data_IF_216180980894
#
_entry.id   IF_216180980894
#
_cell.length_a   1.000
_cell.length_b   1.000
_cell.length_c   1.000
_cell.angle_alpha   90.00
_cell.angle_beta   90.00
_cell.angle_gamma   90.00
#
_symmetry.space_group_name_H-M   'P 1'
#
loop_
_entity.id
_entity.type
_entity.pdbx_description
1 polymer ?
#
# COMPACT_ATOMS: atom_id res chain seq x y z
N UNK A 1 -14.14 -5.83 7.01
CA UNK A 1 -14.95 -6.73 7.90
C UNK A 1 -16.42 -6.08 8.02
N UNK A 2 -16.71 -4.96 8.47
CA UNK A 2 -17.94 -4.22 8.74
C UNK A 2 -18.94 -4.49 7.60
N UNK A 3 -18.18 -4.85 6.64
CA UNK A 3 -19.66 -4.80 5.38
C UNK A 3 -19.49 -3.81 4.22
N UNK A 4 -18.68 -3.08 4.48
CA UNK A 4 -17.88 -1.35 3.42
C UNK A 4 -18.10 -2.36 2.75
N UNK A 5 -18.26 -1.61 1.27
CA UNK A 5 -17.54 -1.62 0.06
C UNK A 5 -16.18 -0.66 -0.06
N UNK A 6 -15.52 -0.94 -0.88
CA UNK A 6 -14.24 -0.52 -0.88
C UNK A 6 -13.75 0.54 -2.12
N UNK A 7 -13.89 1.85 -2.36
CA UNK A 7 -13.92 2.69 -3.32
C UNK A 7 -12.33 3.25 -3.99
N UNK A 8 -11.39 2.81 -2.99
CA UNK A 8 -9.94 3.09 -3.04
C UNK A 8 -9.10 2.53 -1.83
N UNK A 9 -8.18 1.86 -2.46
CA UNK A 9 -6.86 1.13 -1.75
C UNK A 9 -5.66 1.90 -1.79
N UNK A 10 -4.69 2.03 -0.77
CA UNK A 10 -3.79 2.04 -0.98
C UNK A 10 -2.99 1.26 -1.91
N UNK A 11 -1.46 2.22 -2.78
CA UNK A 11 -1.13 0.90 -3.21
C UNK A 11 0.30 0.66 -1.61
N UNK A 12 1.20 -0.34 -2.63
CA UNK A 12 2.57 -0.65 -1.72
C UNK A 12 3.57 -1.20 -2.23
N UNK A 13 5.07 -0.88 -2.00
CA UNK A 13 5.52 -1.12 -2.52
C UNK A 13 7.23 -1.29 -1.30
N UNK A 14 8.08 -2.49 -1.61
CA UNK A 14 8.81 -3.01 -0.62
C UNK A 14 10.41 -1.78 -1.42
N UNK A 15 10.57 -1.32 -0.56
CA UNK A 15 11.88 -0.74 -0.47
C UNK A 15 13.36 -0.98 0.25
N UNK A 16 14.19 -1.77 -0.08
CA UNK A 16 15.69 -1.59 0.14
C UNK A 16 16.63 -0.74 0.37
N UNK A 17 17.61 0.03 1.27
CA UNK A 17 18.44 0.56 1.28
C UNK A 17 19.83 -0.29 2.27
N UNK A 18 20.71 -0.33 1.11
CA UNK A 18 22.63 -0.69 1.61
C UNK A 18 23.10 0.35 2.40
N UNK A 19 23.74 0.06 2.79
CA UNK A 19 24.62 1.04 3.52
C UNK A 19 26.28 0.33 3.29
N UNK A 20 27.21 1.06 2.88
CA UNK A 20 28.57 0.58 2.78
C UNK A 20 29.53 1.40 3.30
N UNK A 21 29.96 1.13 4.12
CA UNK A 21 31.20 1.59 5.04
C UNK A 21 32.21 0.89 5.16
N UNK A 22 33.60 1.18 6.30
CA UNK A 22 35.01 0.77 6.13
C UNK A 22 35.06 -0.28 7.33
N UNK A 23 35.44 -1.89 7.13
CA UNK A 23 35.50 -2.01 8.64
C UNK A 23 37.08 -1.60 8.90
N UNK A 24 36.77 -1.72 10.60
CA UNK A 24 37.91 -1.39 11.37
C UNK A 24 37.86 -2.41 12.71
N UNK A 25 39.02 -2.80 13.24
CA UNK A 25 38.94 -3.30 14.99
C UNK A 25 38.40 -2.25 16.03
N UNK A 26 37.28 -2.62 16.42
CA UNK A 26 36.68 -1.17 17.09
C UNK A 26 37.31 -1.15 18.75
N UNK A 27 38.11 -1.79 19.21
CA UNK A 27 39.31 -1.47 19.99
C UNK A 27 40.60 -0.96 19.79
N UNK A 28 40.99 -1.19 18.79
CA UNK A 28 42.23 -0.82 18.44
C UNK A 28 42.38 0.71 17.55
N UNK A 29 41.99 0.65 16.64
CA UNK A 29 41.66 1.32 15.67
C UNK A 29 40.01 1.98 15.24
N UNK A 30 39.20 2.46 16.02
CA UNK A 30 37.75 2.57 15.46
C UNK A 30 37.61 3.57 14.81
N UNK A 31 38.80 4.92 14.61
CA UNK A 31 38.85 5.64 13.78
C UNK A 31 39.32 5.58 12.34
N UNK A 32 39.43 4.13 11.79
CA UNK A 32 39.93 4.08 10.58
C UNK A 32 38.26 3.26 9.72
N UNK A 33 37.66 2.99 10.79
CA UNK A 33 36.22 2.36 10.32
C UNK A 33 35.03 3.33 9.63
N UNK A 34 34.43 3.00 9.22
CA UNK A 34 32.91 3.89 8.85
C UNK A 34 31.55 3.32 9.39
N UNK A 35 31.02 3.46 10.00
CA UNK A 35 29.95 2.57 10.70
C UNK A 35 28.53 2.51 9.63
N UNK A 36 28.51 1.22 9.16
CA UNK A 36 27.57 1.48 8.39
C UNK A 36 25.90 1.29 9.33
N UNK A 37 25.83 0.33 10.03
CA UNK A 37 25.07 0.15 11.30
C UNK A 37 24.63 1.60 11.58
N UNK A 38 25.16 2.41 12.18
CA UNK A 38 25.01 4.24 13.02
C UNK A 38 24.38 4.51 11.74
N UNK A 39 24.84 4.30 10.47
CA UNK A 39 24.25 5.55 9.19
C UNK A 39 23.15 5.32 8.86
N UNK A 40 22.77 3.54 8.57
CA UNK A 40 21.78 3.29 9.08
C UNK A 40 20.72 3.70 9.74
N UNK A 41 20.69 3.50 11.05
CA UNK A 41 20.06 4.03 12.36
C UNK A 41 19.90 5.51 12.23
N UNK A 42 20.96 6.35 12.14
CA UNK A 42 20.66 7.77 11.40
C UNK A 42 19.63 7.86 10.37
N UNK A 43 19.46 7.14 9.30
CA UNK A 43 19.60 7.43 7.96
C UNK A 43 17.42 6.99 8.39
N UNK A 44 16.64 5.71 9.26
CA UNK A 44 15.42 4.99 9.61
C UNK A 44 14.41 6.53 9.66
N UNK A 45 15.01 7.82 10.88
CA UNK A 45 14.16 8.54 11.30
C UNK A 45 13.66 9.43 10.00
N UNK A 46 14.98 9.92 9.29
CA UNK A 46 14.73 10.76 8.48
C UNK A 46 14.10 10.39 6.85
N UNK A 47 14.78 9.03 6.51
CA UNK A 47 13.54 8.41 5.46
C UNK A 47 11.91 8.22 5.84
N UNK A 48 12.06 7.69 7.47
CA UNK A 48 10.23 7.97 7.80
C UNK A 48 9.35 9.29 7.62
N UNK A 49 10.39 10.65 7.82
CA UNK A 49 9.84 11.70 7.88
C UNK A 49 9.50 11.70 6.82
N UNK A 50 10.03 11.65 5.69
CA UNK A 50 9.49 12.29 4.31
C UNK A 50 7.87 11.85 4.02
N UNK A 51 7.91 11.04 4.86
CA UNK A 51 6.07 10.25 4.40
C UNK A 51 5.46 10.87 4.98
N UNK A 52 5.42 11.58 6.47
CA UNK A 52 4.66 12.73 6.58
C UNK A 52 4.32 14.27 5.97
N UNK A 53 5.44 14.30 5.31
CA UNK A 53 5.46 15.64 4.47
C UNK A 53 4.20 15.26 2.85
N UNK A 54 4.26 14.27 3.04
CA UNK A 54 2.98 13.58 1.78
C UNK A 54 1.63 12.90 2.23
N UNK A 55 0.76 13.98 2.22
CA UNK A 55 -0.82 13.45 2.03
C UNK A 55 -0.74 12.08 2.04
N UNK A 56 -1.51 10.79 2.88
CA UNK A 56 -2.01 9.31 2.51
C UNK A 56 -0.50 8.18 2.86
N UNK A 57 0.42 9.28 2.49
CA UNK A 57 1.54 8.18 2.51
C UNK A 57 1.77 7.57 3.98
N UNK A 58 2.56 6.50 4.03
CA UNK A 58 3.51 6.03 4.70
C UNK A 58 4.03 5.26 4.91
N UNK A 59 5.44 5.00 5.58
CA UNK A 59 6.81 4.38 6.04
C UNK A 59 7.25 3.22 6.95
N UNK A 60 6.83 1.54 6.79
CA UNK A 60 7.09 1.20 7.91
C UNK A 60 8.30 0.59 7.83
N UNK A 61 9.50 0.27 8.95
CA UNK A 61 10.37 -0.26 9.14
C UNK A 61 10.25 -2.16 9.01
N UNK A 62 10.47 -2.87 8.10
CA UNK A 62 9.70 -4.01 8.08
C UNK A 62 11.43 -5.32 8.59
N UNK A 63 12.59 -5.02 7.87
CA UNK A 63 13.38 -5.48 8.45
C UNK A 63 14.77 -4.79 8.12
N UNK A 64 15.47 -5.40 8.87
CA UNK A 64 17.02 -4.66 9.72
C UNK A 64 18.07 -5.44 9.56
N UNK A 65 19.39 -5.65 8.91
CA UNK A 65 20.56 -6.33 8.97
C UNK A 65 21.59 -5.81 9.04
N UNK A 66 22.71 -6.04 9.79
CA UNK A 66 24.46 -5.91 9.32
C UNK A 66 24.97 -5.72 10.31
N UNK A 67 26.38 -5.84 10.02
CA UNK A 67 27.57 -6.26 10.91
C UNK A 67 27.70 -7.62 10.57
N UNK A 68 29.25 -7.88 11.34
CA UNK A 68 29.27 -9.83 11.02
C UNK A 68 29.54 -10.00 13.10
N UNK A 69 30.25 -8.91 13.65
CA UNK A 69 30.96 -9.47 14.80
C UNK A 69 30.75 -8.18 15.66
N UNK A 70 30.69 -8.21 17.15
CA UNK A 70 30.67 -6.98 18.04
C UNK A 70 31.75 -6.28 17.79
N UNK A 71 32.83 -6.85 17.67
CA UNK A 71 34.37 -6.29 18.16
C UNK A 71 34.73 -6.01 16.79
N UNK A 72 33.68 -5.81 15.48
CA UNK A 72 34.36 -5.22 13.92
C UNK A 72 33.46 -4.28 13.85
N UNK A 73 33.85 -2.78 13.34
CA UNK A 73 32.86 -1.51 12.90
C UNK A 73 32.57 -2.32 11.53
N UNK A 74 30.92 -2.16 11.87
CA UNK A 74 30.08 -2.26 10.68
C UNK A 74 30.77 -2.10 9.12
N UNK A 75 30.69 -2.49 8.36
CA UNK A 75 31.19 -2.50 6.87
C UNK A 75 29.71 -2.65 6.09
N UNK A 76 28.93 -2.81 6.45
CA UNK A 76 27.59 -3.41 5.49
C UNK A 76 26.28 -3.25 6.90
N UNK A 77 25.39 -2.30 6.22
CA UNK A 77 23.96 -2.36 7.26
C UNK A 77 22.87 -2.45 5.72
N UNK A 78 22.25 -3.12 6.33
CA UNK A 78 20.69 -2.86 5.34
C UNK A 78 19.54 -2.44 5.85
N UNK A 79 18.62 -1.69 5.54
CA UNK A 79 17.09 -1.89 6.00
C UNK A 79 16.09 -1.84 4.78
N UNK A 80 15.00 -2.54 5.09
CA UNK A 80 13.83 -2.44 3.88
C UNK A 80 12.51 -2.14 4.83
N UNK A 81 11.89 -1.21 3.93
CA UNK A 81 10.07 -0.37 4.27
C UNK A 81 9.70 -0.98 3.46
N UNK A 82 8.34 -0.84 4.13
CA UNK A 82 7.13 -0.94 3.60
C UNK A 82 6.40 0.13 3.41
N UNK A 83 6.19 0.90 2.16
CA UNK A 83 5.58 2.03 2.12
C UNK A 83 4.50 1.63 1.16
N UNK A 84 3.21 3.22 1.95
CA UNK A 84 1.95 2.66 1.67
C UNK A 84 1.47 4.05 0.88
N UNK A 85 1.10 4.19 -0.27
CA UNK A 85 -0.01 5.81 -0.58
C UNK A 85 -0.87 5.59 -1.27
N UNK A 86 -1.66 7.08 -1.51
CA UNK A 86 -2.74 7.20 -1.93
C UNK A 86 -2.86 6.96 -3.42
N UNK A 87 -1.76 7.46 -4.46
CA UNK A 87 -1.82 7.16 -5.31
C UNK A 87 -0.25 7.36 -5.74
N UNK A 88 -0.45 6.63 -7.09
CA UNK A 88 0.98 6.31 -7.57
C UNK A 88 2.24 7.47 -8.10
N UNK A 89 1.45 9.04 -8.37
CA UNK A 89 2.32 10.29 -7.86
C UNK A 89 3.03 10.36 -6.98
N UNK A 90 2.23 10.16 -5.91
CA UNK A 90 2.73 10.26 -4.32
C UNK A 90 3.88 9.73 -4.08
N UNK A 91 3.68 7.97 -4.80
CA UNK A 91 4.83 7.00 -4.51
C UNK A 91 6.34 7.44 -5.06
N UNK A 92 6.02 8.04 -6.77
CA UNK A 92 7.01 8.54 -7.16
C UNK A 92 7.86 9.62 -6.34
N UNK A 93 7.10 10.39 -5.72
CA UNK A 93 7.67 11.21 -5.58
C UNK A 93 8.22 11.23 -4.04
N UNK A 94 8.30 10.35 -3.13
CA UNK A 94 8.26 9.56 -2.07
C UNK A 94 9.96 8.94 -2.36
N UNK A 95 9.60 8.34 -3.17
CA UNK A 95 10.47 7.17 -3.73
C UNK A 95 12.03 8.52 -4.32
N UNK A 96 11.45 9.37 -5.00
CA UNK A 96 12.47 10.24 -5.70
C UNK A 96 13.22 11.25 -4.70
N UNK A 97 12.24 11.37 -2.97
CA UNK A 97 13.06 12.34 -2.07
C UNK A 97 13.96 11.28 -0.95
N UNK A 98 13.54 9.95 -1.43
CA UNK A 98 14.31 8.72 -0.35
C UNK A 98 15.60 8.73 -1.34
N UNK A 99 15.45 8.82 -2.60
CA UNK A 99 16.59 8.67 -2.89
C UNK A 99 17.89 9.78 -3.32
N UNK A 100 17.02 10.86 -3.28
CA UNK A 100 17.55 12.27 -3.24
C UNK A 100 18.66 12.23 -1.64
N UNK A 101 17.75 11.61 -0.92
CA UNK A 101 18.19 11.65 0.95
C UNK A 101 19.64 11.07 0.60
N UNK A 102 19.46 9.44 0.01
CA UNK A 102 20.16 8.76 -0.27
C UNK A 102 21.73 9.25 -0.40
N UNK A 103 21.83 10.17 -1.39
CA UNK A 103 22.60 10.98 -2.33
C UNK A 103 23.24 11.42 -1.15
N UNK A 104 23.16 12.25 -0.33
CA UNK A 104 23.00 13.55 0.46
C UNK A 104 23.98 12.57 1.75
N UNK A 105 23.85 11.19 2.06
CA UNK A 105 24.57 10.71 2.80
C UNK A 105 24.01 10.73 4.21
N UNK A 106 24.13 9.78 5.13
CA UNK A 106 24.04 10.00 6.47
C UNK A 106 24.79 9.61 7.77
N UNK A 107 26.18 9.43 7.01
CA UNK A 107 27.64 9.37 8.24
C UNK A 107 28.47 9.36 7.12
N UNK A 108 29.86 10.55 7.32
CA UNK A 108 31.14 10.63 6.86
C UNK A 108 31.69 9.46 6.42
N UNK A 109 32.05 9.09 4.99
CA UNK A 109 32.81 8.03 4.25
C UNK A 109 31.71 6.57 4.57
N UNK A 110 30.51 6.90 4.80
CA UNK A 110 29.46 5.75 4.28
C UNK A 110 28.50 6.41 2.98
N UNK A 111 28.77 4.98 2.13
CA UNK A 111 27.52 4.99 0.68
C UNK A 111 26.11 4.97 1.21
N UNK A 112 25.10 5.13 0.39
CA UNK A 112 23.73 4.20 0.22
C UNK A 112 23.30 3.81 -1.09
N UNK A 113 23.01 3.35 -0.92
CA UNK A 113 21.84 2.54 -2.45
C UNK A 113 20.94 2.09 -2.15
N UNK A 114 19.69 2.80 -2.75
CA UNK A 114 18.28 2.25 -2.59
C UNK A 114 17.62 1.40 -3.83
N UNK A 115 17.25 0.33 -3.66
CA UNK A 115 16.98 -0.77 -4.94
C UNK A 115 15.28 -0.56 -4.25
N UNK A 116 14.44 -0.69 -5.23
CA UNK A 116 12.67 -0.83 -5.66
C UNK A 116 13.28 -2.66 -5.63
N UNK A 117 12.46 -3.32 -5.00
CA UNK A 117 12.00 -4.74 -4.72
C UNK A 117 10.76 -4.93 -5.20
N UNK A 118 10.00 -4.25 -5.06
CA UNK A 118 8.71 -4.36 -5.66
C UNK A 118 7.83 -3.16 -5.88
N UNK A 119 6.89 -3.02 -6.39
CA UNK A 119 6.20 -1.69 -6.85
C UNK A 119 4.68 -1.91 -6.97
N UNK A 120 3.74 -1.99 -6.48
CA UNK A 120 2.40 -2.19 -6.62
C UNK A 120 1.63 -0.70 -6.96
N UNK A 121 0.43 -0.49 -7.75
CA UNK A 121 -0.26 0.84 -8.36
C UNK A 121 -1.04 0.64 -6.78
N UNK A 122 -1.68 2.03 -7.16
CA UNK A 122 -2.54 2.83 -6.10
C UNK A 122 -3.85 2.06 -6.54
N UNK A 123 -5.16 2.35 -5.38
CA UNK A 123 -6.37 2.22 -6.69
C UNK A 123 -6.99 3.26 -6.26
N UNK A 124 -6.80 4.68 -6.57
CA UNK A 124 -7.74 5.61 -6.20
C UNK A 124 -9.13 5.90 -6.84
N UNK A 125 -9.81 6.58 -5.85
CA UNK A 125 -11.07 6.67 -6.66
C UNK A 125 -11.23 7.58 -8.10
N UNK A 126 -11.46 7.00 -9.19
CA UNK A 126 -11.88 7.98 -10.72
C UNK A 126 -12.93 8.21 -10.92
N UNK A 127 -13.03 8.74 -12.01
CA UNK A 127 -14.61 9.42 -11.95
C UNK A 127 -15.46 8.70 -12.77
N UNK A 128 -14.96 7.23 -13.47
CA UNK A 128 -15.46 6.16 -13.94
C UNK A 128 -15.88 5.31 -12.89
N UNK A 129 -14.91 4.99 -11.86
CA UNK A 129 -14.89 4.10 -10.46
C UNK A 129 -16.26 5.10 -9.55
N UNK A 130 -16.63 6.41 -9.56
CA UNK A 130 -17.30 7.04 -9.20
C UNK A 130 -18.96 6.77 -9.65
N UNK A 131 -18.88 6.48 -11.32
CA UNK A 131 -19.88 6.39 -11.95
C UNK A 131 -20.57 4.90 -11.22
N UNK A 132 -19.79 3.75 -11.22
CA UNK A 132 -20.00 2.87 -10.79
C UNK A 132 -20.43 2.60 -9.36
N UNK A 133 -19.91 3.54 -8.41
CA UNK A 133 -20.37 3.81 -6.86
C UNK A 133 -22.45 4.23 -7.01
N UNK A 134 -22.74 5.33 -7.82
CA UNK A 134 -23.80 5.45 -8.18
C UNK A 134 -24.57 4.42 -8.84
N UNK A 135 -24.26 4.08 -9.77
CA UNK A 135 -24.66 2.84 -9.62
C UNK A 135 -25.59 1.77 -9.24
N UNK A 136 -24.69 1.52 -8.24
CA UNK A 136 -24.40 0.60 -7.33
C UNK A 136 -25.46 0.94 -5.93
N UNK A 137 -25.55 1.98 -5.88
CA UNK A 137 -26.30 2.82 -4.79
C UNK A 137 -27.56 3.10 -5.90
N UNK A 138 -28.18 3.41 -7.11
CA UNK A 138 -29.18 3.01 -7.67
C UNK A 138 -29.84 1.38 -7.54
N UNK A 139 -28.92 0.93 -7.59
CA UNK A 139 -29.02 -0.73 -7.79
C UNK A 139 -29.85 -1.34 -5.81
N UNK A 140 -29.06 -0.99 -5.18
CA UNK A 140 -29.41 -1.23 -3.54
C UNK A 140 -30.83 -0.18 -3.57
N UNK A 141 -31.29 1.15 -3.98
CA UNK A 141 -32.14 2.02 -3.90
C UNK A 141 -33.63 1.25 -4.69
N UNK A 142 -33.43 0.36 -5.38
CA UNK A 142 -34.15 -0.18 -6.70
C UNK A 142 -34.69 -1.57 -5.95
N UNK A 143 -33.83 -2.48 -5.24
CA UNK A 143 -34.25 -3.63 -4.10
C UNK A 143 -34.69 -3.16 -3.15
N UNK A 144 -34.85 -1.80 -2.74
CA UNK A 144 -35.16 -1.40 -1.19
C UNK A 144 -34.10 -1.57 0.12
N UNK A 145 -32.61 -2.24 -0.27
CA UNK A 145 -31.48 -2.28 0.60
C UNK A 145 -31.01 -0.93 1.38
N UNK A 146 -30.24 -1.35 2.50
CA UNK A 146 -29.69 -0.15 2.94
C UNK A 146 -28.98 0.66 1.95
N UNK A 147 -28.20 1.34 1.70
CA UNK A 147 -27.29 2.36 1.32
C UNK A 147 -26.16 2.02 1.45
N UNK A 148 -25.53 1.24 0.21
CA UNK A 148 -24.18 1.26 0.61
C UNK A 148 -23.26 1.99 1.52
N UNK A 149 -22.19 1.26 2.17
CA UNK A 149 -21.40 1.82 2.89
C UNK A 149 -20.03 1.79 2.32
N UNK A 150 -19.42 3.28 1.97
CA UNK A 150 -18.33 3.16 0.83
C UNK A 150 -16.69 3.57 2.08
N UNK A 151 -15.53 2.58 2.17
CA UNK A 151 -14.47 2.78 2.54
C UNK A 151 -13.28 3.04 1.83
N UNK A 152 -12.46 3.95 1.92
CA UNK A 152 -11.41 3.32 1.62
C UNK A 152 -10.03 2.35 2.98
N UNK A 153 -9.50 1.49 1.97
CA UNK A 153 -8.70 0.28 2.64
C UNK A 153 -7.66 0.77 2.20
N UNK A 154 -6.30 -0.19 3.46
CA UNK A 154 -4.65 -0.04 3.61
C UNK A 154 -4.11 -0.81 2.93
N UNK A 155 -4.70 -1.26 2.37
CA UNK A 155 -4.39 -3.45 1.62
C UNK A 155 -5.08 -3.49 0.69
N UNK A 156 -3.64 -3.36 -0.44
CA UNK A 156 -3.70 -3.98 -1.71
C UNK A 156 -4.50 -5.25 -2.25
N UNK A 157 -5.19 -5.02 -3.52
CA UNK A 157 -6.00 -6.24 -3.96
C UNK A 157 -5.54 -5.75 -5.69
N UNK A 158 -6.16 -7.19 -6.26
CA UNK A 158 -5.70 -7.09 -7.75
C UNK A 158 -6.47 -6.22 -8.37
N UNK A 159 -7.75 -5.62 -7.59
CA UNK A 159 -8.19 -4.48 -8.00
C UNK A 159 -7.21 -3.30 -8.59
N UNK A 160 -6.16 -3.19 -7.65
CA UNK A 160 -5.19 -1.70 -7.66
C UNK A 160 -4.38 -1.78 -9.09
N UNK A 161 -3.95 -3.70 -9.47
CA UNK A 161 -3.58 -3.75 -10.72
C UNK A 161 -4.60 -3.21 -12.09
N UNK A 162 -5.92 -3.79 -12.28
CA UNK A 162 -6.76 -3.71 -12.78
C UNK A 162 -6.86 -2.53 -13.06
N UNK A 163 -6.80 -1.38 -11.97
CA UNK A 163 -6.70 0.35 -11.94
C UNK A 163 -5.90 0.90 -13.04
N UNK A 164 -4.78 -0.01 -12.39
CA UNK A 164 -3.81 0.57 -13.16
C UNK A 164 -3.58 0.86 -14.39
N UNK A 165 -4.13 -0.05 -15.36
CA UNK A 165 -4.62 -0.25 -17.09
C UNK A 165 -5.58 0.78 -17.01
N UNK A 166 -6.03 1.36 -16.70
CA UNK A 166 -7.25 2.52 -16.97
C UNK A 166 -8.87 1.66 -16.94
N UNK A 167 -8.68 0.72 -16.07
CA UNK A 167 -10.10 -0.13 -15.47
C UNK A 167 -11.12 0.51 -15.04
N UNK A 168 -12.09 0.86 -14.60
CA UNK A 168 -13.09 1.39 -13.55
C UNK A 168 -13.32 -0.12 -12.37
N UNK A 169 -12.59 0.25 -11.30
CA UNK A 169 -12.80 -0.31 -10.28
C UNK A 169 -13.35 -0.41 -9.14
N UNK A 170 -14.59 -0.56 -8.15
CA UNK A 170 -14.49 -0.88 -7.19
C UNK A 170 -14.37 -2.54 -6.53
N UNK A 171 -14.11 -2.67 -4.80
CA UNK A 171 -13.89 -3.67 -4.61
C UNK A 171 -14.99 -4.17 -3.24
N UNK A 172 -14.47 -5.07 -2.42
CA UNK A 172 -15.13 -5.53 -1.10
C UNK A 172 -16.65 -5.81 -1.75
N UNK A 173 -16.91 -6.36 -2.99
CA UNK A 173 -18.40 -6.48 -3.05
C UNK A 173 -18.87 -7.78 -2.72
N UNK A 174 -18.36 -8.67 -2.04
CA UNK A 174 -18.25 -10.27 -1.49
C UNK A 174 -19.38 -10.08 -0.30
N UNK A 175 -19.54 -11.36 0.07
CA UNK A 175 -20.79 -11.45 1.84
C UNK A 175 -19.90 -10.76 2.60
N UNK A 176 -19.88 -10.17 3.69
CA UNK A 176 -19.71 -9.89 4.88
C UNK A 176 -19.10 -10.48 5.61
N UNK A 177 -17.36 -10.48 6.35
CA UNK A 177 -17.04 -11.82 6.91
C UNK A 177 -15.85 -11.17 7.72
N UNK A 178 -15.36 -11.64 8.71
CA UNK A 178 -14.48 -10.72 9.54
C UNK A 178 -13.14 -11.94 9.93
N UNK A 179 -11.85 -11.21 10.68
CA UNK A 179 -11.23 -11.49 11.60
C UNK A 179 -10.17 -12.74 10.37
N UNK A 180 -10.23 -11.47 9.06
CA UNK A 180 -9.10 -12.58 7.88
C UNK A 180 -7.46 -13.12 8.42
N UNK A 181 -7.20 -14.24 7.84
CA UNK A 181 -6.14 -14.85 7.88
C UNK A 181 -6.17 -15.33 9.65
N UNK A 182 -7.11 -15.39 10.46
CA UNK A 182 -7.08 -16.22 11.97
C UNK A 182 -8.53 -17.67 11.17
N UNK A 183 -6.58 -18.96 11.38
CA UNK A 183 -7.21 -20.05 11.25
C UNK A 183 -8.75 -20.56 12.19
N UNK A 184 -9.19 -20.29 13.13
CA UNK A 184 -9.30 -20.71 14.37
C UNK A 184 -11.04 -19.66 14.22
N UNK A 185 -10.91 -18.50 13.73
CA UNK A 185 -11.88 -16.97 14.11
C UNK A 185 -12.45 -16.31 12.96
N UNK A 186 -11.53 -16.80 12.02
CA UNK A 186 -12.17 -16.66 10.56
C UNK A 186 -13.83 -16.62 10.39
N UNK A 187 -14.45 -15.57 10.27
CA UNK A 187 -16.04 -15.96 9.51
C UNK A 187 -16.39 -15.51 8.23
N UNK A 188 -17.52 -16.03 7.78
CA UNK A 188 -18.78 -15.28 6.68
C UNK A 188 -19.95 -15.02 7.76
N UNK A 189 -20.60 -13.72 7.00
CA UNK A 189 -21.78 -13.59 7.57
C UNK A 189 -22.99 -14.42 6.89
N UNK A 190 -23.26 -15.51 6.68
CA UNK A 190 -24.50 -16.08 5.93
C UNK A 190 -25.59 -14.91 5.42
N UNK A 191 -25.71 -14.51 6.76
CA UNK A 191 -27.00 -13.46 6.56
C UNK A 191 -26.86 -12.28 5.23
N UNK A 192 -25.79 -12.02 4.65
CA UNK A 192 -25.08 -10.99 3.61
C UNK A 192 -25.04 -11.61 2.93
N UNK A 193 -25.28 -13.10 2.59
CA UNK A 193 -24.89 -13.66 1.11
C UNK A 193 -26.08 -13.24 -0.03
N UNK A 194 -26.73 -13.26 0.10
CA UNK A 194 -28.36 -13.08 -0.65
C UNK A 194 -28.69 -11.91 -1.03
N UNK A 195 -28.48 -10.71 -0.02
CA UNK A 195 -28.62 -9.27 -0.20
C UNK A 195 -27.60 -9.16 -1.48
N UNK A 196 -26.14 -9.46 -1.18
CA UNK A 196 -25.03 -8.92 -1.57
C UNK A 196 -25.03 -9.47 -3.35
N UNK A 197 -25.61 -10.60 -3.51
CA UNK A 197 -25.63 -11.48 -4.99
C UNK A 197 -26.99 -10.22 -5.70
N UNK A 198 -27.96 -10.44 -5.37
CA UNK A 198 -29.60 -9.78 -5.40
C UNK A 198 -28.54 -7.63 -6.04
N UNK A 199 -28.03 -7.58 -4.55
CA UNK A 199 -27.34 -6.04 -5.36
C UNK A 199 -26.15 -5.99 -6.70
N UNK A 200 -25.98 -7.16 -6.84
CA UNK A 200 -24.46 -7.33 -7.84
C UNK A 200 -25.11 -7.62 -9.22
N UNK A 201 -26.49 -8.45 -9.10
CA UNK A 201 -27.12 -9.05 -10.44
C UNK A 201 -27.89 -7.53 -10.69
N UNK A 202 -28.46 -6.94 -9.35
CA UNK A 202 -28.86 -5.99 -10.01
C UNK A 202 -28.16 -4.39 -10.82
N UNK A 203 -27.08 -4.63 -10.44
CA UNK A 203 -26.26 -3.46 -10.84
C UNK A 203 -25.57 -3.83 -12.12
N UNK A 204 -25.70 -5.05 -12.65
CA UNK A 204 -24.74 -5.81 -13.51
C UNK A 204 -26.49 -5.36 -14.72
N UNK A 205 -27.24 -5.57 -14.62
CA UNK A 205 -28.60 -5.44 -15.19
C UNK A 205 -28.78 -3.81 -15.33
N UNK A 206 -28.58 -3.15 -14.54
CA UNK A 206 -28.21 -1.52 -14.95
C UNK A 206 -26.89 -1.34 -15.86
N UNK A 207 -25.99 -1.87 -15.71
CA UNK A 207 -24.72 -1.58 -16.24
C UNK A 207 -25.16 -2.13 -17.52
N UNK A 208 -25.40 -3.13 -17.99
CA UNK A 208 -25.84 -3.60 -19.33
C UNK A 208 -27.02 -2.50 -19.98
N UNK A 209 -28.06 -2.38 -19.61
CA UNK A 209 -29.16 -1.39 -20.20
C UNK A 209 -28.98 -0.23 -19.96
N UNK A 210 -28.01 0.86 -19.12
CA UNK A 210 -26.93 1.83 -19.58
C UNK A 210 -26.09 1.76 -21.06
N UNK A 211 -25.87 0.77 -21.26
CA UNK A 211 -24.54 0.23 -22.54
C UNK A 211 -24.88 0.28 -23.57
N UNK A 212 -26.64 -0.65 -23.20
CA UNK A 212 -27.18 -0.66 -24.55
C UNK A 212 -28.14 0.35 -25.53
N UNK A 213 -28.68 1.16 -24.27
CA UNK A 213 -29.46 2.41 -24.37
C UNK A 213 -30.84 2.07 -23.94
N UNK A 214 -30.76 0.67 -23.55
CA UNK A 214 -32.61 0.26 -23.62
C UNK A 214 -32.71 1.11 -22.26
N UNK A 215 -33.90 1.50 -22.07
CA UNK A 215 -35.10 1.76 -20.82
C UNK A 215 -34.69 0.09 -19.82
N UNK A 216 -34.41 0.55 -18.49
CA UNK A 216 -34.75 -1.30 -17.65
C UNK A 216 -36.58 -1.33 -17.37
N UNK A 217 -36.54 -2.50 -17.95
CA UNK A 217 -37.77 -3.13 -17.56
C UNK A 217 -38.29 -2.83 -16.20
N UNK A 218 -39.57 -2.51 -16.01
CA UNK A 218 -40.03 -1.78 -15.10
C UNK A 218 -40.20 -2.86 -14.25
#
# INVERSE_FOLDING_TARGET
PDGSFVRARKGSSTIRVDFHGVPAHAGNHPEDGRNAIDAMAAAIPQLKHLASEIDGTAISTGLVSGGTTANTVAEHASVTFDLRYGSDGDRDELIFRMRKLCLTGFADGVTSDLKIESLGPALPLSAESASLITLINRAAATLRLPSPVWAEAGGASDGNELASFGVAVIDALAPSGGLLHNPNKEYLDLATVEPRLRLIEKALELLAAAKTGASPAR
#
